data_IF_624623128574
#
_entry.id   IF_624623128574
#
_cell.length_a   1.000
_cell.length_b   1.000
_cell.length_c   1.000
_cell.angle_alpha   90.00
_cell.angle_beta   90.00
_cell.angle_gamma   90.00
#
_symmetry.space_group_name_H-M   'P 1'
#
loop_
_entity.id
_entity.type
_entity.pdbx_description
1 polymer ?
#
# COMPACT_ATOMS: atom_id res chain seq x y z
N UNK A 1 24.06 -17.82 21.07
CA UNK A 1 23.49 -15.97 20.41
C UNK A 1 24.13 -14.70 21.44
N UNK A 2 24.99 -13.92 21.19
CA UNK A 2 25.51 -12.91 21.95
C UNK A 2 24.68 -12.15 22.56
N UNK A 3 24.56 -11.34 23.75
CA UNK A 3 23.55 -10.70 24.20
C UNK A 3 22.93 -9.57 23.76
N UNK A 4 23.26 -9.02 22.62
CA UNK A 4 23.06 -8.04 21.88
C UNK A 4 22.23 -8.44 20.91
N UNK A 5 22.38 -9.69 20.39
CA UNK A 5 21.48 -10.11 19.16
C UNK A 5 20.11 -10.66 19.49
N UNK A 6 20.30 -11.04 20.78
CA UNK A 6 19.03 -11.40 21.77
C UNK A 6 17.78 -10.39 22.28
N UNK A 7 18.70 -9.28 22.67
CA UNK A 7 17.67 -8.12 22.30
C UNK A 7 17.14 -7.36 21.09
N UNK A 8 18.13 -7.33 19.89
CA UNK A 8 17.49 -6.84 18.34
C UNK A 8 16.16 -7.23 18.25
N UNK A 9 16.49 -8.98 18.52
CA UNK A 9 15.41 -9.97 18.05
C UNK A 9 14.19 -9.92 18.61
N UNK A 10 14.07 -9.28 20.20
CA UNK A 10 12.78 -8.95 20.96
C UNK A 10 12.61 -7.48 20.35
N UNK A 11 12.83 -6.57 20.55
CA UNK A 11 12.76 -5.50 19.78
C UNK A 11 12.28 -5.64 18.47
N UNK A 12 12.82 -6.29 17.55
CA UNK A 12 11.98 -6.44 16.06
C UNK A 12 10.24 -7.20 16.42
N UNK A 13 10.59 -8.41 17.25
CA UNK A 13 9.37 -8.98 17.10
C UNK A 13 8.51 -8.36 18.45
N UNK A 14 8.61 -7.06 19.10
CA UNK A 14 7.76 -6.06 19.92
C UNK A 14 7.40 -4.84 18.70
N UNK A 15 8.38 -4.29 18.09
CA UNK A 15 7.66 -3.96 16.90
C UNK A 15 6.79 -4.18 15.48
N UNK A 16 6.85 -5.11 15.16
CA UNK A 16 6.32 -6.56 14.53
C UNK A 16 4.87 -6.45 14.70
N UNK A 17 4.44 -7.04 16.53
CA UNK A 17 3.11 -7.17 17.16
C UNK A 17 2.82 -5.40 17.68
N UNK A 18 3.28 -4.51 17.78
CA UNK A 18 2.60 -3.36 18.00
C UNK A 18 1.90 -3.02 16.54
N UNK A 19 2.83 -2.85 15.11
CA UNK A 19 2.58 -2.62 13.90
C UNK A 19 1.20 -3.61 13.22
N UNK A 20 1.26 -4.49 13.87
CA UNK A 20 -0.10 -5.59 13.49
C UNK A 20 -1.14 -5.02 14.30
N UNK A 21 -1.16 -4.55 15.55
CA UNK A 21 -2.20 -3.81 16.03
C UNK A 21 -2.36 -2.37 15.92
N UNK A 22 -2.30 -1.93 14.71
CA UNK A 22 -2.39 -0.53 14.21
C UNK A 22 -3.46 -0.66 12.64
N UNK A 23 -4.92 -1.34 13.25
CA UNK A 23 -5.56 -1.38 11.77
C UNK A 23 -6.21 -0.55 12.67
N UNK A 24 -7.61 0.38 11.44
CA UNK A 24 -8.68 1.20 11.52
C UNK A 24 -9.41 0.91 11.50
N UNK A 25 -10.78 1.02 11.78
CA UNK A 25 -12.50 0.75 10.79
C UNK A 25 -12.47 1.14 9.78
N UNK A 26 -13.20 0.77 8.89
CA UNK A 26 -13.53 1.10 7.66
C UNK A 26 -14.49 2.36 7.74
N UNK A 27 -15.06 2.52 8.86
CA UNK A 27 -15.83 4.24 9.36
C UNK A 27 -14.85 5.25 9.56
N UNK A 28 -13.66 5.09 10.08
CA UNK A 28 -13.01 5.80 10.51
C UNK A 28 -12.44 6.62 8.66
N UNK A 29 -12.10 5.63 8.20
CA UNK A 29 -11.50 6.32 6.73
C UNK A 29 -12.84 6.91 6.37
N UNK A 30 -13.64 6.55 6.05
CA UNK A 30 -15.07 7.35 5.74
C UNK A 30 -15.25 8.58 5.82
N UNK A 31 -15.64 9.03 7.59
CA UNK A 31 -15.10 10.12 8.08
C UNK A 31 -13.94 10.73 7.19
N UNK A 32 -12.82 10.59 7.82
CA UNK A 32 -11.68 10.69 6.98
C UNK A 32 -11.93 11.79 6.01
N UNK A 33 -12.03 10.82 5.37
CA UNK A 33 -12.33 11.62 3.48
C UNK A 33 -13.16 12.59 3.57
N UNK A 34 -14.63 12.67 4.43
CA UNK A 34 -15.67 13.53 4.74
C UNK A 34 -14.92 14.59 5.24
N UNK A 35 -14.20 14.34 6.09
CA UNK A 35 -13.22 15.66 6.99
C UNK A 35 -12.73 16.35 5.60
N UNK A 36 -12.10 15.40 4.75
CA UNK A 36 -10.92 16.47 3.60
C UNK A 36 -11.90 17.04 2.67
N UNK A 37 -12.93 16.92 2.36
CA UNK A 37 -13.87 17.67 1.56
C UNK A 37 -14.89 19.15 2.27
N UNK A 38 -14.52 18.64 3.91
CA UNK A 38 -14.82 19.50 4.49
C UNK A 38 -14.90 21.12 4.71
N UNK A 39 -15.33 22.09 5.77
CA UNK A 39 -14.89 23.20 5.60
C UNK A 39 -13.79 23.41 6.57
N UNK A 40 -13.82 22.31 7.80
CA UNK A 40 -12.31 22.45 8.86
C UNK A 40 -11.19 21.41 7.89
N UNK A 41 -11.28 20.96 6.57
CA UNK A 41 -10.25 20.20 6.58
C UNK A 41 -8.80 20.98 6.71
N UNK A 42 -8.37 19.74 7.37
CA UNK A 42 -6.89 19.92 7.32
C UNK A 42 -5.97 20.14 5.88
N UNK A 43 -6.40 20.10 4.61
CA UNK A 43 -5.94 19.97 3.56
C UNK A 43 -6.35 20.53 2.72
N UNK A 44 -7.47 22.06 2.64
CA UNK A 44 -8.31 22.73 2.32
C UNK A 44 -7.77 22.85 0.38
N UNK A 45 -7.03 22.52 0.22
CA UNK A 45 -6.43 22.04 -1.34
C UNK A 45 -6.56 20.42 -1.96
N UNK A 46 -7.59 19.59 -0.85
CA UNK A 46 -7.76 18.16 -1.53
C UNK A 46 -9.01 18.51 -2.53
N UNK A 47 -8.28 17.70 -3.63
CA UNK A 47 -9.28 17.43 -4.61
C UNK A 47 -9.35 16.26 -4.87
N UNK A 48 -11.06 15.44 -4.99
CA UNK A 48 -10.83 14.33 -4.55
C UNK A 48 -10.23 13.55 -6.29
N UNK A 49 -10.60 14.33 -7.24
CA UNK A 49 -10.22 13.24 -8.43
C UNK A 49 -8.65 13.37 -8.76
N UNK A 50 -7.90 13.88 -7.63
CA UNK A 50 -6.70 14.28 -8.23
C UNK A 50 -5.69 14.40 -6.90
N UNK A 51 -6.16 14.85 -5.61
CA UNK A 51 -4.50 14.43 -4.64
C UNK A 51 -4.45 12.86 -4.25
N UNK A 52 -3.06 12.56 -4.60
CA UNK A 52 -2.27 11.45 -4.37
C UNK A 52 -2.86 11.27 -2.63
N UNK A 53 -2.34 9.97 -2.31
CA UNK A 53 -2.23 9.52 -1.08
C UNK A 53 -0.90 10.28 -0.33
N UNK A 54 0.11 10.36 -1.78
CA UNK A 54 1.39 11.60 -0.47
C UNK A 54 0.95 12.89 -0.61
N UNK A 55 0.07 13.49 -0.96
CA UNK A 55 -0.82 14.87 -0.93
C UNK A 55 -1.02 14.83 0.77
N UNK A 56 -2.06 13.38 0.71
CA UNK A 56 -2.91 13.65 1.67
C UNK A 56 -1.62 12.98 3.36
N UNK A 57 -1.24 12.38 2.89
CA UNK A 57 -0.02 11.58 4.03
C UNK A 57 0.98 13.39 4.18
N UNK A 58 1.54 13.83 3.62
CA UNK A 58 1.57 15.15 4.01
C UNK A 58 1.02 16.41 4.46
N UNK A 59 0.02 16.51 4.26
CA UNK A 59 -0.95 18.05 4.36
C UNK A 59 -2.19 17.35 5.53
N UNK A 60 -2.58 16.00 5.97
CA UNK A 60 -3.40 15.67 6.87
C UNK A 60 -3.10 14.88 7.78
N UNK A 61 -2.49 13.35 7.21
CA UNK A 61 -1.79 12.63 8.20
C UNK A 61 -1.12 12.87 9.09
N UNK A 62 0.05 13.36 8.28
CA UNK A 62 1.22 13.85 9.27
C UNK A 62 0.88 14.94 10.75
N UNK A 63 -0.12 15.86 10.11
CA UNK A 63 0.09 17.03 10.98
C UNK A 63 -1.20 16.51 12.16
N UNK A 64 -2.49 15.76 11.59
CA UNK A 64 -3.27 15.53 12.94
C UNK A 64 -2.87 14.34 13.72
N UNK A 65 -1.88 13.90 13.35
CA UNK A 65 -1.03 12.56 14.12
C UNK A 65 -0.37 13.11 15.27
N UNK A 66 0.66 14.61 15.23
CA UNK A 66 1.43 15.50 15.32
C UNK A 66 1.22 15.32 16.90
N UNK A 67 1.73 14.81 18.23
CA UNK A 67 1.53 16.16 19.62
C UNK A 67 1.50 17.29 19.58
N UNK A 68 0.55 17.94 20.07
CA UNK A 68 0.63 19.60 20.48
C UNK A 68 2.17 20.12 21.27
N UNK A 69 2.78 18.81 21.72
CA UNK A 69 3.91 19.26 22.47
C UNK A 69 5.46 19.38 21.95
N UNK A 70 5.01 18.66 20.50
CA UNK A 70 6.20 19.12 19.41
C UNK A 70 7.27 17.38 19.96
N UNK A 71 7.10 16.81 20.74
CA UNK A 71 8.22 15.53 21.01
C UNK A 71 8.04 14.67 19.69
N UNK A 72 6.79 14.75 19.26
CA UNK A 72 6.47 13.52 17.91
C UNK A 72 4.95 13.46 17.65
N UNK A 73 4.89 12.27 17.60
CA UNK A 73 3.41 11.89 16.71
C UNK A 73 3.24 10.14 16.59
N UNK A 74 2.12 10.03 16.55
CA UNK A 74 2.12 8.55 16.10
C UNK A 74 1.09 8.30 14.84
N UNK A 75 1.31 6.93 14.99
CA UNK A 75 0.47 6.11 13.35
C UNK A 75 -1.05 6.72 13.66
N UNK A 76 -1.86 7.39 12.27
CA UNK A 76 -2.69 7.84 13.03
C UNK A 76 -4.10 7.40 13.06
N UNK A 77 -3.93 5.79 12.81
CA UNK A 77 -4.43 4.64 12.99
C UNK A 77 -4.35 4.22 14.59
N UNK A 78 -3.59 4.94 15.25
CA UNK A 78 -3.59 4.44 16.78
C UNK A 78 -4.43 5.88 17.13
N UNK A 79 -4.47 7.09 16.85
CA UNK A 79 -4.83 8.44 16.84
C UNK A 79 -6.85 7.82 17.06
N UNK A 80 -6.85 7.59 15.71
CA UNK A 80 -8.46 7.32 15.38
C UNK A 80 -9.42 6.02 16.49
N UNK A 81 -8.31 5.16 17.17
CA UNK A 81 -8.56 4.18 18.14
C UNK A 81 -8.31 4.42 19.72
N UNK A 82 -8.13 5.81 19.96
CA UNK A 82 -7.88 6.45 20.99
C UNK A 82 -6.30 5.59 22.04
N UNK A 83 -5.67 5.31 21.46
CA UNK A 83 -4.80 4.30 21.55
C UNK A 83 -4.64 2.94 21.90
N UNK A 84 -6.44 2.34 21.74
CA UNK A 84 -5.97 0.81 21.81
C UNK A 84 -5.84 0.24 20.66
N UNK A 85 -5.56 -0.82 20.85
CA UNK A 85 -4.87 -1.96 19.83
C UNK A 85 -5.93 -3.08 18.92
N UNK A 86 -6.04 -2.47 17.89
CA UNK A 86 -6.85 -3.02 16.73
C UNK A 86 -6.24 -3.75 16.13
N UNK A 87 -6.99 -4.76 15.64
CA UNK A 87 -6.07 -6.12 14.90
C UNK A 87 -6.96 -5.65 13.54
N UNK A 88 -6.34 -5.62 12.14
CA UNK A 88 -6.85 -5.28 10.99
C UNK A 88 -7.38 -6.66 10.48
N UNK A 89 -8.87 -6.95 10.05
CA UNK A 89 -9.20 -8.29 8.81
C UNK A 89 -8.36 -8.31 7.51
N UNK A 90 -7.79 -7.12 6.76
CA UNK A 90 -7.08 -7.08 5.99
C UNK A 90 -6.32 -6.19 6.17
N UNK A 91 -5.19 -6.95 5.13
CA UNK A 91 -4.17 -5.35 4.73
C UNK A 91 -4.36 -4.98 3.44
N UNK A 92 -4.07 -3.87 2.80
CA UNK A 92 -3.99 -2.96 1.93
C UNK A 92 -2.71 -2.56 1.00
N UNK A 93 -2.84 -3.28 0.17
CA UNK A 93 -1.94 -3.19 -0.88
C UNK A 93 -1.87 -1.75 -1.12
N UNK A 94 -0.97 -1.01 -1.44
CA UNK A 94 -1.84 0.36 -2.41
C UNK A 94 -0.04 1.03 -2.72
N UNK A 95 -0.06 1.96 -4.08
CA UNK A 95 1.00 2.76 -3.96
C UNK A 95 0.08 4.17 -3.27
N UNK A 96 1.57 4.86 -3.46
CA UNK A 96 1.39 6.67 -2.58
C UNK A 96 0.89 7.68 -3.34
N UNK A 97 1.25 7.09 -4.94
CA UNK A 97 0.79 7.88 -6.33
C UNK A 97 -0.32 7.39 -6.39
N UNK A 98 -1.33 6.80 -5.89
CA UNK A 98 -2.59 7.04 -6.89
C UNK A 98 -3.70 7.52 -6.20
N UNK A 99 -4.63 8.44 -6.51
CA UNK A 99 -5.40 9.28 -6.35
C UNK A 99 -5.98 8.93 -4.90
N UNK A 100 -6.08 9.60 -3.75
CA UNK A 100 -6.67 9.32 -2.75
C UNK A 100 -7.91 8.73 -2.13
N UNK A 101 -8.80 9.37 -3.26
CA UNK A 101 -10.18 8.73 -3.29
C UNK A 101 -10.01 7.47 -3.69
N UNK A 102 -9.40 6.90 -4.55
CA UNK A 102 -9.54 5.76 -5.23
C UNK A 102 -8.98 4.57 -4.07
N UNK A 103 -8.26 4.93 -3.63
CA UNK A 103 -7.60 4.53 -1.98
C UNK A 103 -8.96 3.89 -1.15
N UNK A 104 -9.52 4.90 -0.83
CA UNK A 104 -11.04 4.76 0.09
C UNK A 104 -11.97 4.09 -0.96
N UNK A 105 -12.38 4.51 -2.08
CA UNK A 105 -13.22 3.44 -2.66
C UNK A 105 -13.37 2.13 -2.83
N UNK A 106 -11.39 1.60 -3.21
CA UNK A 106 -11.24 0.36 -2.90
C UNK A 106 -11.27 -0.39 -1.74
N UNK A 107 -11.08 0.07 -0.61
CA UNK A 107 -11.35 -0.63 1.08
C UNK A 107 -12.83 0.03 0.74
N UNK A 108 -13.61 0.53 0.20
CA UNK A 108 -15.19 0.34 0.52
C UNK A 108 -15.95 -0.63 0.06
N UNK A 109 -15.28 -0.34 -1.23
CA UNK A 109 -15.74 -1.94 -2.42
C UNK A 109 -15.27 -2.91 -1.36
N UNK A 110 -14.13 -3.20 -1.11
CA UNK A 110 -13.96 -4.76 -0.45
C UNK A 110 -14.90 -4.65 0.72
N UNK A 111 -15.06 -3.87 1.41
CA UNK A 111 -15.67 -3.77 2.83
C UNK A 111 -17.70 -3.95 2.01
N UNK A 112 -17.59 -3.62 0.89
CA UNK A 112 -18.91 -4.16 0.29
C UNK A 112 -19.40 -5.08 -0.34
N UNK A 113 -18.16 -5.96 -0.52
CA UNK A 113 -18.25 -7.42 -1.46
C UNK A 113 -18.11 -7.10 -2.49
N UNK A 114 -17.61 -5.67 -3.35
CA UNK A 114 -17.63 -5.53 -4.75
C UNK A 114 -16.81 -5.42 -5.06
N UNK A 115 -16.51 -5.63 -6.38
CA UNK A 115 -15.23 -5.96 -7.31
C UNK A 115 -14.33 -4.67 -8.02
N UNK A 116 -15.87 -3.75 -8.49
CA UNK A 116 -15.32 -2.85 -9.24
C UNK A 116 -15.16 -1.70 -8.24
N UNK A 117 -14.92 0.15 -8.17
CA UNK A 117 -14.92 0.72 -6.97
C UNK A 117 -15.56 1.81 -7.97
N UNK A 118 -15.76 2.37 -9.24
CA UNK A 118 -16.10 4.00 -9.52
C UNK A 118 -16.95 4.32 -8.96
N UNK A 119 -18.19 3.31 -8.97
CA UNK A 119 -19.28 4.15 -8.09
C UNK A 119 -18.87 4.63 -7.02
N UNK A 120 -17.99 4.19 -6.25
CA UNK A 120 -17.56 4.90 -4.77
C UNK A 120 -16.91 6.09 -4.82
N UNK A 121 -16.06 6.18 -5.83
CA UNK A 121 -15.72 7.50 -6.24
C UNK A 121 -16.63 8.37 -6.31
N UNK A 122 -17.39 8.54 -6.71
CA UNK A 122 -18.82 9.04 -7.37
C UNK A 122 -19.32 9.80 -6.23
N UNK A 123 -19.40 8.75 -5.05
CA UNK A 123 -20.35 8.90 -3.78
C UNK A 123 -19.49 9.87 -2.98
N UNK A 124 -18.15 9.30 -2.85
CA UNK A 124 -17.15 9.96 -1.55
C UNK A 124 -16.87 11.10 -2.48
N UNK A 125 -16.56 11.89 -3.79
CA UNK A 125 -16.37 12.91 -4.00
C UNK A 125 -17.58 13.77 -4.14
N UNK A 126 -18.60 13.04 -3.87
CA UNK A 126 -20.60 13.83 -4.23
C UNK A 126 -20.35 14.11 -2.39
N UNK A 127 -19.49 13.97 -1.25
CA UNK A 127 -19.73 14.25 -0.18
C UNK A 127 -20.46 13.19 0.55
N UNK A 128 -21.06 12.06 -0.20
CA UNK A 128 -21.95 10.81 0.53
C UNK A 128 -21.64 9.94 2.07
N UNK A 129 -21.11 10.35 2.66
CA UNK A 129 -20.55 9.45 4.09
C UNK A 129 -21.19 8.99 4.18
N UNK A 130 -22.44 9.53 5.09
CA UNK A 130 -23.31 8.80 5.50
C UNK A 130 -24.06 7.75 4.61
N UNK A 131 -24.57 7.91 3.09
CA UNK A 131 -25.04 6.93 1.95
C UNK A 131 -23.98 5.81 2.71
N UNK A 132 -23.05 5.78 2.37
CA UNK A 132 -21.74 4.75 2.32
C UNK A 132 -21.78 3.97 3.85
N UNK A 133 -21.80 4.55 4.68
CA UNK A 133 -21.55 4.33 6.34
C UNK A 133 -23.24 3.28 6.52
N UNK A 134 -24.26 4.22 5.48
CA UNK A 134 -25.27 3.14 5.73
C UNK A 134 -25.52 1.96 5.09
N UNK A 135 -25.06 1.83 3.73
CA UNK A 135 -24.35 0.89 3.28
C UNK A 135 -23.54 -0.05 3.72
N UNK A 136 -22.77 -0.07 4.58
CA UNK A 136 -21.87 -0.49 5.16
C UNK A 136 -22.11 -1.70 6.31
N UNK A 137 -23.11 -0.41 7.45
CA UNK A 137 -23.95 -1.08 8.28
C UNK A 137 -25.22 -2.27 7.72
N UNK A 138 -25.54 -1.86 6.95
CA UNK A 138 -26.46 -2.84 6.26
C UNK A 138 -26.00 -4.10 6.21
N UNK A 139 -24.82 -3.91 5.43
CA UNK A 139 -24.16 -5.53 5.30
C UNK A 139 -23.00 -5.95 6.70
N UNK A 140 -23.15 -5.50 7.48
CA UNK A 140 -22.56 -5.49 8.96
C UNK A 140 -21.07 -5.56 8.57
N UNK A 141 -20.62 -4.69 7.85
CA UNK A 141 -19.30 -4.38 7.50
C UNK A 141 -18.06 -3.31 8.14
N UNK A 142 -19.57 -2.35 8.17
CA UNK A 142 -18.50 -0.94 8.36
C UNK A 142 -17.74 -1.04 9.67
N UNK A 143 -17.79 -2.03 10.37
CA UNK A 143 -16.67 -2.25 11.60
C UNK A 143 -15.68 -2.62 11.40
N UNK A 144 -15.18 -3.52 9.66
CA UNK A 144 -14.02 -4.47 9.53
C UNK A 144 -13.07 -3.41 9.82
N UNK A 145 -12.07 -3.91 9.89
CA UNK A 145 -10.89 -2.97 10.46
C UNK A 145 -9.45 -3.76 9.07
N UNK A 146 -9.22 -2.66 9.15
CA UNK A 146 -7.78 -2.82 7.62
C UNK A 146 -6.53 -1.85 8.64
N UNK A 147 -5.31 -2.34 7.69
CA UNK A 147 -4.41 -1.68 8.00
C UNK A 147 -4.09 -1.26 6.51
N UNK A 148 -3.42 0.06 6.50
CA UNK A 148 -2.72 0.92 5.42
C UNK A 148 -2.06 1.49 5.55
N UNK A 149 -0.49 1.63 4.94
CA UNK A 149 0.49 1.73 5.44
C UNK A 149 0.75 3.09 6.06
N UNK A 150 0.17 4.65 4.98
CA UNK A 150 -0.19 5.19 4.71
C UNK A 150 -1.05 6.07 6.70
N UNK A 151 -1.60 5.32 7.11
CA UNK A 151 -2.33 5.20 8.22
C UNK A 151 -1.93 4.35 9.64
N UNK A 152 -1.16 3.14 9.28
CA UNK A 152 -0.73 2.73 10.14
C UNK A 152 0.55 2.50 10.67
N UNK A 153 1.44 3.19 9.54
CA UNK A 153 2.81 3.28 9.81
C UNK A 153 3.19 4.99 10.85
N UNK A 154 3.99 4.75 12.10
CA UNK A 154 4.18 5.87 12.47
C UNK A 154 4.93 7.22 11.63
N UNK A 155 4.13 8.28 10.50
CA UNK A 155 4.91 8.95 10.12
C UNK A 155 5.95 10.10 10.54
N UNK A 156 5.67 10.43 12.01
CA UNK A 156 6.75 10.77 12.36
C UNK A 156 7.90 10.00 13.01
N UNK A 157 8.26 8.88 12.84
CA UNK A 157 9.53 8.01 12.89
C UNK A 157 9.90 7.66 11.62
N UNK A 158 9.28 8.32 10.61
CA UNK A 158 10.36 7.68 9.22
C UNK A 158 10.08 9.13 8.76
N UNK A 159 9.34 9.60 7.70
CA UNK A 159 9.43 10.71 6.42
C UNK A 159 8.86 12.23 6.83
N UNK A 160 8.16 11.83 8.43
CA UNK A 160 7.74 13.74 8.50
C UNK A 160 8.91 14.71 8.56
N UNK A 161 9.89 14.58 8.50
CA UNK A 161 11.20 15.04 8.71
C UNK A 161 12.09 15.61 7.37
N UNK A 162 11.70 14.91 6.28
CA UNK A 162 12.19 15.66 5.00
C UNK A 162 11.71 14.31 4.02
N UNK A 163 12.68 14.44 2.96
CA UNK A 163 12.48 14.14 1.61
C UNK A 163 13.38 12.97 1.13
N UNK A 164 14.28 12.80 1.78
CA UNK A 164 15.72 11.84 1.98
C UNK A 164 16.62 12.58 1.52
N UNK A 165 17.92 12.55 0.86
CA UNK A 165 18.76 13.08 0.31
C UNK A 165 18.49 13.37 -1.33
N UNK A 166 19.02 14.49 -1.91
CA UNK A 166 18.87 14.33 -3.17
C UNK A 166 19.57 13.99 -3.91
N UNK A 167 19.12 13.30 -4.98
CA UNK A 167 19.46 12.45 -5.89
C UNK A 167 20.71 13.15 -6.75
N UNK A 168 21.53 12.47 -7.27
CA UNK A 168 22.65 13.55 -8.48
C UNK A 168 22.21 12.85 -9.72
N UNK A 169 21.12 11.73 -10.19
CA UNK A 169 20.75 11.23 -11.54
C UNK A 169 19.44 12.19 -11.51
N UNK A 170 19.61 12.79 -13.05
CA UNK A 170 18.12 14.13 -13.46
C UNK A 170 16.68 12.84 -13.27
N UNK A 171 16.70 11.61 -13.44
CA UNK A 171 15.61 10.97 -13.19
C UNK A 171 15.20 10.63 -11.96
N UNK A 172 16.21 10.48 -11.17
CA UNK A 172 15.44 9.96 -9.81
C UNK A 172 15.36 11.73 -9.49
N UNK A 173 15.59 12.50 -9.87
CA UNK A 173 15.40 14.27 -9.14
C UNK A 173 14.11 14.56 -9.41
N UNK A 174 13.98 14.28 -10.59
CA UNK A 174 12.64 15.00 -11.22
C UNK A 174 11.11 13.83 -10.47
N UNK A 175 11.61 12.64 -10.13
CA UNK A 175 10.53 11.59 -9.17
C UNK A 175 10.61 12.22 -7.58
N UNK A 176 12.20 12.80 -7.38
CA UNK A 176 11.86 13.28 -6.03
C UNK A 176 11.35 14.92 -5.61
N UNK A 177 11.66 15.32 -6.80
CA UNK A 177 11.19 16.83 -6.87
C UNK A 177 9.37 16.93 -6.75
N UNK A 178 9.27 15.77 -7.33
CA UNK A 178 7.11 15.38 -7.80
C UNK A 178 6.76 15.49 -5.85
N UNK A 179 7.62 14.02 -5.52
CA UNK A 179 7.43 14.02 -4.00
C UNK A 179 7.23 14.82 -2.99
N UNK A 180 8.13 16.08 -3.65
CA UNK A 180 7.78 17.18 -2.43
C UNK A 180 7.48 18.52 -2.85
N UNK A 181 6.12 17.90 -3.22
CA UNK A 181 5.52 19.55 -3.85
C UNK A 181 3.81 18.16 -4.04
N UNK A 182 2.85 19.18 -3.23
CA UNK A 182 1.37 18.74 -3.80
C UNK A 182 0.87 18.62 -5.16
N UNK A 183 0.26 17.69 -5.71
CA UNK A 183 0.15 17.53 -7.00
C UNK A 183 -0.77 18.65 -7.51
N UNK A 184 -1.84 19.02 -6.42
CA UNK A 184 -2.83 19.64 -7.57
C UNK A 184 -2.48 20.84 -7.34
N UNK A 185 -1.94 21.54 -6.06
CA UNK A 185 -1.46 23.28 -5.75
C UNK A 185 -0.20 23.53 -6.35
N UNK A 186 0.84 22.42 -6.81
CA UNK A 186 2.18 22.51 -6.98
C UNK A 186 3.19 23.25 -5.78
N UNK A 187 2.60 23.88 -4.64
CA UNK A 187 3.26 24.09 -3.27
C UNK A 187 3.77 23.04 -2.91
N UNK A 188 5.22 23.23 -2.37
CA UNK A 188 6.02 22.37 -1.53
C UNK A 188 5.12 21.65 -0.25
N UNK A 189 5.66 20.90 0.22
CA UNK A 189 4.89 20.17 1.62
C UNK A 189 5.36 20.87 2.74
N UNK A 190 4.79 21.21 3.73
CA UNK A 190 5.50 21.54 4.88
C UNK A 190 6.54 19.89 5.49
N UNK A 191 7.58 20.63 5.89
CA UNK A 191 8.34 19.57 6.91
C UNK A 191 7.64 20.09 8.58
N UNK A 192 7.63 18.72 9.05
CA UNK A 192 7.34 18.65 10.39
C UNK A 192 9.10 19.00 11.53
N UNK A 193 8.36 19.71 12.13
CA UNK A 193 9.46 20.32 13.16
C UNK A 193 9.50 19.20 14.25
N UNK A 194 9.08 18.34 14.74
CA UNK A 194 8.84 17.29 15.77
C UNK A 194 10.11 16.82 16.00
N UNK A 195 10.56 16.51 17.05
CA UNK A 195 11.90 16.21 18.18
C UNK A 195 12.06 14.48 17.86
N UNK A 196 10.76 13.84 17.13
CA UNK A 196 10.67 12.06 17.29
C UNK A 196 12.19 12.01 16.03
N UNK A 197 12.82 10.99 16.42
CA UNK A 197 13.89 10.63 15.54
C UNK A 197 13.52 9.55 14.64
N UNK A 198 14.22 9.92 13.53
CA UNK A 198 13.60 8.86 12.14
C UNK A 198 14.52 7.55 12.05
N UNK A 199 13.71 6.80 11.93
CA UNK A 199 14.67 5.16 12.44
C UNK A 199 14.33 4.82 10.86
N UNK A 200 15.25 4.71 10.48
CA UNK A 200 15.31 3.98 8.70
C UNK A 200 16.09 2.53 8.38
N UNK A 201 16.75 2.05 7.52
CA UNK A 201 17.46 0.77 7.44
C UNK A 201 18.48 0.94 8.30
N UNK A 202 19.29 1.37 8.77
CA UNK A 202 20.22 1.87 9.59
C UNK A 202 20.12 1.94 10.89
N UNK A 203 18.82 2.03 11.30
CA UNK A 203 18.33 1.21 12.80
C UNK A 203 17.21 -0.04 12.64
N UNK A 204 17.53 -0.73 12.05
CA UNK A 204 16.76 -1.92 11.21
C UNK A 204 15.88 -2.42 12.07
N UNK A 205 16.10 -2.01 13.80
CA UNK A 205 15.04 -3.07 14.91
C UNK A 205 13.90 -1.80 14.86
N UNK A 206 13.68 -0.92 14.67
CA UNK A 206 12.88 0.11 15.35
C UNK A 206 12.09 0.84 13.98
N UNK A 207 13.05 0.56 12.64
CA UNK A 207 12.17 0.82 11.31
C UNK A 207 10.52 0.01 11.47
N UNK A 208 9.99 0.80 11.08
CA UNK A 208 8.74 -0.10 10.57
C UNK A 208 8.40 -0.42 9.37
N UNK A 209 9.41 0.26 8.71
CA UNK A 209 8.83 -0.11 7.20
C UNK A 209 9.78 -1.28 6.33
N UNK A 210 10.66 -1.95 7.61
CA UNK A 210 11.41 -3.37 6.97
C UNK A 210 10.57 -4.01 7.43
N UNK A 211 9.43 -3.89 8.35
CA UNK A 211 8.73 -5.24 8.84
C UNK A 211 7.69 -5.82 8.25
N UNK A 212 7.00 -5.28 7.04
CA UNK A 212 5.94 -5.87 6.37
C UNK A 212 5.76 -6.94 6.23
N UNK A 213 6.53 -7.77 5.62
CA UNK A 213 6.64 -9.16 5.33
C UNK A 213 6.16 -10.11 6.89
N UNK A 214 6.84 -9.98 7.86
CA UNK A 214 7.01 -10.29 9.37
C UNK A 214 5.35 -10.44 9.47
N UNK A 215 4.68 -8.46 9.60
CA UNK A 215 3.57 -7.99 9.90
C UNK A 215 2.35 -9.04 9.31
N UNK A 216 2.55 -8.77 8.16
CA UNK A 216 1.97 -10.01 7.19
C UNK A 216 1.56 -11.21 7.44
N UNK A 217 2.84 -11.78 7.96
CA UNK A 217 2.65 -13.65 8.55
C UNK A 217 2.23 -13.46 9.52
N UNK A 218 2.83 -12.73 10.55
CA UNK A 218 2.04 -12.61 11.94
C UNK A 218 0.17 -12.55 11.89
N UNK A 219 0.03 -11.46 11.35
CA UNK A 219 -1.57 -11.39 11.10
C UNK A 219 -2.58 -12.41 10.73
N UNK A 220 -1.67 -12.91 9.41
CA UNK A 220 -1.96 -14.07 8.28
C UNK A 220 -2.24 -15.38 9.71
N UNK A 221 -1.62 -15.95 10.69
CA UNK A 221 -1.28 -16.90 11.81
C UNK A 221 -2.46 -16.18 12.71
N UNK A 222 -2.55 -14.98 13.21
CA UNK A 222 -3.09 -15.01 14.22
C UNK A 222 -4.77 -14.15 13.96
N UNK A 223 -4.56 -13.99 13.25
CA UNK A 223 -6.17 -13.39 12.54
C UNK A 223 -7.16 -14.60 11.47
N UNK A 224 -8.33 -14.65 12.21
CA UNK A 224 -9.00 -15.74 11.33
C UNK A 224 -9.24 -15.01 10.00
N UNK A 225 -9.41 -15.82 9.19
CA UNK A 225 -9.95 -15.41 7.24
C UNK A 225 -9.03 -14.09 7.23
N UNK A 226 -7.94 -13.58 7.49
CA UNK A 226 -6.83 -12.73 7.16
C UNK A 226 -6.59 -12.29 5.72
N UNK A 227 -6.67 -11.39 5.07
CA UNK A 227 -6.23 -11.21 3.57
C UNK A 227 -5.88 -10.01 3.57
N UNK A 228 -5.42 -10.11 2.32
CA UNK A 228 -5.01 -8.47 1.39
C UNK A 228 -6.18 -8.22 0.54
N UNK A 229 -6.00 -6.99 0.53
CA UNK A 229 -6.88 -6.22 -0.30
C UNK A 229 -5.88 -5.68 -1.20
N UNK A 230 -5.87 -5.83 -2.97
CA UNK A 230 -4.96 -4.55 -3.18
C UNK A 230 -5.93 -3.80 -4.37
N UNK A 231 -5.54 -2.51 -4.20
CA UNK A 231 -5.92 -1.69 -4.06
C UNK A 231 -5.34 -0.69 -5.64
N UNK A 232 -5.73 -0.95 -6.75
CA UNK A 232 -5.12 -0.73 -7.95
C UNK A 232 -5.79 0.68 -8.62
N UNK A 233 -5.01 1.87 -8.85
CA UNK A 233 -5.37 2.72 -9.10
C UNK A 233 -5.88 2.83 -10.90
N UNK A 234 -6.45 3.68 -11.47
CA UNK A 234 -6.48 3.72 -12.77
C UNK A 234 -5.04 3.95 -13.87
N UNK A 235 -4.39 4.27 -13.06
CA UNK A 235 -2.88 4.16 -14.03
C UNK A 235 -1.93 2.75 -13.54
N UNK A 236 -2.70 1.84 -12.86
CA UNK A 236 -1.88 0.79 -12.19
C UNK A 236 -0.69 0.69 -11.52
N UNK A 237 -0.32 1.94 -11.38
CA UNK A 237 1.17 2.66 -10.98
C UNK A 237 1.18 1.22 -9.99
N UNK A 238 0.44 0.61 -9.06
CA UNK A 238 0.59 -0.42 -8.36
C UNK A 238 1.83 -1.63 -8.43
N UNK A 239 1.92 -1.50 -9.75
CA UNK A 239 2.73 -2.94 -10.50
C UNK A 239 3.90 -2.59 -10.80
N UNK A 240 4.19 -1.08 -10.37
CA UNK A 240 5.58 -0.51 -10.83
C UNK A 240 6.24 0.07 -9.50
N UNK A 241 5.57 -0.76 -8.04
CA UNK A 241 6.39 -0.10 -7.26
C UNK A 241 6.81 -1.48 -6.42
N UNK A 242 8.18 -1.18 -6.15
CA UNK A 242 8.93 -2.67 -5.59
C UNK A 242 8.05 -3.31 -4.38
N UNK A 243 7.63 -2.41 -3.61
CA UNK A 243 7.27 -2.57 -2.40
C UNK A 243 5.99 -3.17 -2.44
N UNK A 244 5.50 -2.77 -3.51
CA UNK A 244 3.47 -3.11 -3.49
C UNK A 244 3.54 -4.68 -4.27
N UNK A 245 4.68 -4.96 -5.37
CA UNK A 245 4.97 -6.00 -5.77
C UNK A 245 5.46 -6.87 -4.91
N UNK A 246 6.52 -6.84 -4.37
CA UNK A 246 6.87 -7.75 -3.08
C UNK A 246 5.95 -8.32 -2.22
N UNK A 247 4.75 -7.23 -1.68
CA UNK A 247 3.95 -7.75 -0.93
C UNK A 247 2.86 -8.85 -1.65
N UNK A 248 2.72 -8.77 -2.99
CA UNK A 248 1.64 -9.45 -3.42
C UNK A 248 2.48 -11.05 -3.45
N UNK A 249 3.94 -10.72 -4.18
CA UNK A 249 4.08 -12.01 -3.97
C UNK A 249 4.53 -12.95 -2.88
N UNK A 250 4.62 -12.03 -1.19
CA UNK A 250 4.91 -12.41 -0.13
C UNK A 250 3.34 -13.10 0.04
N UNK A 251 2.31 -12.78 -0.03
CA UNK A 251 0.87 -13.11 0.44
C UNK A 251 0.71 -14.32 -0.48
N UNK A 252 0.67 -13.94 -1.51
CA UNK A 252 1.07 -15.84 -2.56
C UNK A 252 2.04 -16.78 -2.00
N UNK A 253 2.71 -16.59 -1.44
CA UNK A 253 3.99 -17.16 -1.15
C UNK A 253 3.11 -18.21 -0.04
N UNK A 254 2.28 -17.09 1.20
CA UNK A 254 2.16 -17.50 2.39
C UNK A 254 0.60 -18.53 2.09
N UNK A 255 0.23 -18.40 0.69
CA UNK A 255 -1.34 -18.75 0.64
C UNK A 255 -2.27 -17.77 1.07
N UNK A 256 -1.97 -16.54 1.67
CA UNK A 256 -2.96 -15.70 2.23
C UNK A 256 -3.92 -15.18 1.01
N UNK A 257 -5.30 -15.40 1.17
CA UNK A 257 -6.17 -15.16 0.17
C UNK A 257 -6.16 -13.18 -0.29
N UNK A 258 -6.11 -12.98 -1.18
CA UNK A 258 -6.18 -11.73 -2.08
C UNK A 258 -7.13 -11.35 -2.84
N UNK A 259 -7.59 -9.84 -2.62
CA UNK A 259 -8.76 -9.66 -3.17
C UNK A 259 -8.23 -8.12 -4.01
N UNK A 260 -8.77 -8.18 -4.98
CA UNK A 260 -8.03 -7.57 -6.16
C UNK A 260 -9.36 -5.85 -6.24
N UNK A 261 -9.11 -4.56 -6.33
CA UNK A 261 -10.22 -3.86 -6.58
C UNK A 261 -9.56 -2.76 -7.56
N UNK A 262 -10.47 -2.63 -8.42
CA UNK A 262 -9.62 -2.15 -9.69
C UNK A 262 -10.94 -1.44 -10.13
N UNK A 263 -10.53 0.14 -10.55
CA UNK A 263 -11.57 1.09 -11.16
C UNK A 263 -12.69 0.79 -12.06
N UNK A 264 -12.76 0.01 -12.83
CA UNK A 264 -14.08 -0.46 -13.59
C UNK A 264 -13.05 -1.27 -14.74
N UNK A 265 -14.26 -2.33 -15.04
CA UNK A 265 -13.99 -3.46 -16.01
C UNK A 265 -12.84 -2.51 -17.38
N UNK A 266 -13.87 -1.77 -18.12
CA UNK A 266 -12.80 -0.76 -18.88
C UNK A 266 -12.02 -0.39 -19.09
N UNK A 267 -11.72 -0.02 -17.71
CA UNK A 267 -10.11 0.63 -17.05
C UNK A 267 -8.82 -0.61 -17.18
N UNK A 268 -9.53 -1.91 -16.98
CA UNK A 268 -8.88 -3.09 -16.64
C UNK A 268 -8.36 -3.74 -18.07
N UNK A 269 -9.24 -3.59 -19.21
CA UNK A 269 -9.25 -3.61 -20.20
C UNK A 269 -8.17 -3.03 -21.12
N UNK A 270 -7.90 -1.94 -21.04
CA UNK A 270 -7.06 -0.88 -21.42
C UNK A 270 -5.56 -0.51 -21.25
N UNK A 271 -5.73 -1.68 -20.13
CA UNK A 271 -3.91 -1.55 -19.33
C UNK A 271 -3.84 -3.32 -19.44
N UNK A 272 -4.70 -4.12 -19.36
CA UNK A 272 -4.03 -5.45 -19.54
C UNK A 272 -2.67 -5.87 -20.10
N UNK A 273 -2.72 -5.44 -21.96
CA UNK A 273 -1.43 -5.88 -22.44
C UNK A 273 -0.51 -5.30 -22.01
N UNK A 274 -0.25 -3.98 -21.01
CA UNK A 274 0.95 -3.65 -20.56
C UNK A 274 1.58 -4.18 -19.17
N UNK A 275 0.50 -4.42 -18.24
CA UNK A 275 0.48 -5.30 -17.44
C UNK A 275 1.00 -7.02 -17.47
N UNK A 276 1.14 -7.42 -18.48
CA UNK A 276 2.00 -8.37 -18.90
C UNK A 276 3.25 -8.27 -19.64
N UNK A 277 3.72 -6.84 -19.26
CA UNK A 277 5.61 -6.72 -19.45
C UNK A 277 5.67 -6.18 -18.38
N UNK A 278 5.21 -6.68 -16.99
CA UNK A 278 5.56 -6.24 -15.52
C UNK A 278 7.06 -6.86 -15.41
N UNK A 279 8.24 -6.14 -14.76
CA UNK A 279 9.44 -6.68 -14.54
C UNK A 279 9.79 -6.25 -13.31
N UNK A 280 9.87 -7.00 -12.10
CA UNK A 280 10.60 -6.19 -11.17
C UNK A 280 11.58 -5.36 -11.02
N UNK A 281 12.57 -5.37 -11.77
CA UNK A 281 13.65 -4.91 -11.79
C UNK A 281 13.42 -3.60 -12.61
N UNK A 282 12.48 -3.22 -13.55
CA UNK A 282 11.96 -1.57 -13.71
C UNK A 282 10.95 -0.98 -12.71
N UNK A 283 10.90 -1.80 -11.79
CA UNK A 283 10.22 -1.15 -10.24
C UNK A 283 10.57 -0.17 -9.37
N UNK A 284 10.07 0.83 -9.00
CA UNK A 284 10.34 2.07 -8.58
C UNK A 284 10.51 1.85 -7.02
N UNK A 285 11.43 2.57 -6.42
CA UNK A 285 11.24 2.95 -4.69
C UNK A 285 11.21 4.34 -4.62
N UNK A 286 11.20 4.04 -3.27
CA UNK A 286 11.12 6.24 -2.87
C UNK A 286 12.78 6.16 -2.72
N UNK A 287 13.31 5.33 -2.13
CA UNK A 287 14.87 5.41 -1.90
C UNK A 287 15.63 4.10 -2.96
N UNK A 288 16.72 4.38 -2.99
CA UNK A 288 17.38 3.26 -3.84
C UNK A 288 17.85 1.89 -3.24
N UNK A 289 18.41 2.58 -1.39
CA UNK A 289 18.68 1.51 -1.12
C UNK A 289 17.42 1.12 -0.50
N UNK A 290 16.26 0.72 -0.57
CA UNK A 290 14.67 0.09 -0.34
C UNK A 290 14.82 -0.73 -1.47
N UNK A 291 14.74 0.07 -3.14
CA UNK A 291 14.56 -0.62 -4.14
C UNK A 291 15.63 -2.23 -3.93
N UNK A 292 17.41 -1.77 -4.25
CA UNK A 292 17.97 -2.79 -3.52
C UNK A 292 17.63 -4.08 -2.36
N UNK A 293 17.26 -3.46 -1.35
CA UNK A 293 16.66 -4.11 0.00
C UNK A 293 15.76 -4.96 -0.97
N UNK A 294 14.88 -4.33 -1.50
CA UNK A 294 13.83 -5.79 -2.31
C UNK A 294 14.11 -6.82 -2.89
N UNK A 295 15.38 -5.99 -4.14
CA UNK A 295 15.51 -6.50 -5.10
C UNK A 295 16.69 -7.68 -4.33
N UNK A 296 17.20 -7.68 -3.30
CA UNK A 296 17.70 -8.87 -2.40
C UNK A 296 17.23 -9.48 -1.84
N UNK A 297 16.22 -9.22 -1.45
CA UNK A 297 15.37 -10.30 -0.90
C UNK A 297 14.53 -11.21 -2.04
N UNK A 298 14.26 -10.55 -3.37
CA UNK A 298 13.56 -11.57 -4.54
C UNK A 298 14.87 -12.93 -4.67
N UNK A 299 16.29 -12.73 -5.07
CA UNK A 299 16.95 -13.57 -5.18
C UNK A 299 17.04 -13.97 -6.33
N UNK A 300 16.08 -14.34 -7.42
CA UNK A 300 15.89 -15.10 -8.41
C UNK A 300 14.94 -14.08 -8.89
N UNK A 301 15.46 -12.80 -9.76
CA UNK A 301 14.32 -11.82 -10.26
C UNK A 301 13.41 -12.40 -11.64
N UNK A 302 14.11 -13.41 -12.30
CA UNK A 302 13.40 -14.21 -13.28
C UNK A 302 12.37 -15.00 -13.01
N UNK A 303 12.67 -16.01 -11.42
CA UNK A 303 11.55 -16.99 -11.12
C UNK A 303 10.43 -16.22 -10.56
N UNK A 304 10.73 -14.91 -9.67
CA UNK A 304 10.01 -13.88 -9.04
C UNK A 304 8.90 -13.19 -10.14
N UNK A 305 9.55 -12.67 -10.87
CA UNK A 305 8.52 -12.15 -12.60
C UNK A 305 7.56 -13.29 -13.31
N UNK A 306 7.93 -14.44 -13.02
CA UNK A 306 7.10 -15.27 -13.76
C UNK A 306 6.07 -16.01 -12.65
N UNK A 307 6.86 -15.60 -11.39
CA UNK A 307 5.51 -15.79 -10.25
C UNK A 307 4.35 -14.97 -10.21
N UNK A 308 5.11 -13.42 -10.53
CA UNK A 308 4.15 -12.25 -10.42
C UNK A 308 3.06 -12.61 -11.67
N UNK A 309 3.66 -12.59 -13.11
CA UNK A 309 3.12 -12.87 -14.11
C UNK A 309 2.00 -13.80 -13.68
N UNK A 310 2.31 -14.61 -13.08
CA UNK A 310 1.46 -16.36 -12.98
C UNK A 310 0.12 -15.81 -11.99
N UNK A 311 0.88 -15.09 -10.64
CA UNK A 311 -0.31 -14.41 -9.71
C UNK A 311 -1.23 -13.29 -10.44
N UNK A 312 -0.80 -12.30 -11.33
CA UNK A 312 -1.46 -11.61 -12.37
C UNK A 312 -2.48 -12.33 -13.04
N UNK A 313 -2.18 -13.29 -13.81
CA UNK A 313 -2.66 -13.45 -15.09
C UNK A 313 -3.29 -15.20 -15.12
N UNK A 314 -2.73 -16.14 -13.99
CA UNK A 314 -3.20 -17.24 -13.87
C UNK A 314 -4.40 -17.77 -14.16
N UNK A 315 -4.63 -18.74 -14.20
CA UNK A 315 -6.04 -19.26 -14.06
C UNK A 315 -6.92 -18.82 -12.68
N UNK A 316 -6.09 -19.21 -11.95
CA UNK A 316 -6.78 -18.62 -10.14
C UNK A 316 -6.02 -17.77 -10.00
N UNK A 317 -5.52 -16.53 -11.00
CA UNK A 317 -4.54 -15.09 -10.71
C UNK A 317 -5.75 -14.26 -9.95
N UNK A 318 -5.24 -12.94 -9.61
CA UNK A 318 -6.25 -11.36 -8.90
C UNK A 318 -6.86 -11.22 -10.12
N UNK A 319 -6.45 -11.36 -11.74
CA UNK A 319 -7.91 -11.23 -12.57
C UNK A 319 -8.56 -12.59 -12.89
N UNK A 320 -8.64 -13.06 -11.84
CA UNK A 320 -9.61 -14.27 -12.94
C UNK A 320 -10.70 -14.27 -12.55
N UNK A 321 -11.53 -13.14 -12.77
CA UNK A 321 -13.17 -13.25 -12.41
C UNK A 321 -12.81 -12.48 -13.72
N UNK A 322 -12.12 -11.71 -14.23
CA UNK A 322 -12.06 -10.38 -15.11
C UNK A 322 -11.82 -11.02 -16.80
N UNK A 323 -10.70 -11.71 -17.03
CA UNK A 323 -10.51 -12.10 -17.96
C UNK A 323 -11.23 -13.30 -18.72
N UNK A 324 -11.39 -13.15 -20.30
CA UNK A 324 -11.71 -13.68 -21.28
C UNK A 324 -11.11 -15.44 -21.05
N UNK A 325 -11.50 -16.25 -21.78
CA UNK A 325 -10.66 -17.38 -22.01
C UNK A 325 -9.82 -17.60 -22.95
N UNK A 326 -9.38 -16.58 -24.39
CA UNK A 326 -8.98 -16.57 -25.12
C UNK A 326 -7.34 -15.29 -24.65
N UNK A 327 -7.73 -14.51 -24.02
CA UNK A 327 -6.77 -13.47 -23.71
C UNK A 327 -5.66 -14.59 -22.60
N UNK A 328 -6.41 -15.26 -21.65
CA UNK A 328 -5.78 -16.05 -20.56
C UNK A 328 -4.83 -17.11 -21.59
N UNK A 329 -5.24 -18.00 -22.68
CA UNK A 329 -4.65 -18.64 -23.43
C UNK A 329 -3.18 -18.01 -23.66
N UNK A 330 -3.36 -17.05 -24.82
CA UNK A 330 -2.46 -16.05 -25.19
C UNK A 330 -1.67 -15.95 -23.91
N UNK A 331 -1.67 -15.51 -22.66
CA UNK A 331 -1.09 -15.09 -21.57
C UNK A 331 -0.12 -16.23 -20.87
N UNK A 332 -0.97 -17.62 -20.94
CA UNK A 332 -0.45 -19.11 -20.36
C UNK A 332 0.34 -19.67 -21.47
N UNK A 333 0.25 -19.09 -22.72
CA UNK A 333 1.39 -19.45 -23.34
C UNK A 333 2.70 -18.28 -23.45
N UNK A 334 2.69 -17.71 -23.05
CA UNK A 334 3.81 -16.44 -23.06
C UNK A 334 4.50 -17.19 -21.71
N UNK A 335 3.72 -17.35 -21.00
CA UNK A 335 4.13 -17.92 -19.18
C UNK A 335 4.87 -19.07 -19.48
N UNK A 336 4.62 -20.35 -20.24
CA UNK A 336 5.26 -21.88 -20.71
C UNK A 336 6.09 -21.47 -21.12
N UNK A 337 6.03 -20.67 -22.16
CA UNK A 337 7.92 -20.11 -23.04
C UNK A 337 8.79 -19.50 -21.87
N UNK A 338 8.47 -18.48 -21.61
CA UNK A 338 9.48 -18.26 -20.08
C UNK A 338 9.89 -19.01 -19.65
N UNK A 339 9.41 -20.17 -18.75
CA UNK A 339 9.50 -21.04 -17.68
C UNK A 339 10.39 -21.95 -18.47
N UNK A 340 10.02 -22.80 -19.59
CA UNK A 340 10.69 -23.49 -20.07
C UNK A 340 12.36 -22.62 -20.39
N UNK A 341 12.73 -21.27 -20.84
CA UNK A 341 13.88 -21.02 -21.13
C UNK A 341 14.18 -20.48 -20.31
N UNK A 342 13.64 -20.56 -18.38
CA UNK A 342 14.70 -20.27 -17.11
C UNK A 342 14.85 -21.54 -16.71
N UNK A 343 14.31 -22.81 -16.96
CA UNK A 343 14.65 -24.22 -17.29
C UNK A 343 16.20 -24.54 -17.55
N UNK A 344 15.73 -24.49 -19.15
CA UNK A 344 16.97 -24.59 -19.64
C UNK A 344 18.48 -24.03 -19.66
N UNK A 345 18.24 -22.96 -18.74
CA UNK A 345 19.82 -22.36 -18.23
C UNK A 345 20.06 -22.68 -16.81
N UNK A 346 19.13 -23.57 -16.06
CA UNK A 346 19.49 -23.97 -14.87
C UNK A 346 20.34 -25.43 -14.90
N UNK A 347 19.98 -25.77 -16.47
CA UNK A 347 20.31 -27.05 -16.21
C UNK A 347 21.69 -27.55 -17.47
N UNK A 348 22.01 -26.79 -17.75
CA UNK A 348 23.23 -25.97 -18.25
C UNK A 348 24.60 -25.15 -17.41
N UNK A 349 23.68 -25.25 -16.24
CA UNK A 349 25.42 -24.33 -15.56
C UNK A 349 25.84 -25.79 -14.23
#
# INVERSE_FOLDING_TARGET
RAPGEASDARAWEAKVDDLAHRGFRAEALVDFHALLLGPDSPMPGFDPGRSTTNDVVREAVIPLSRRGDGSGGSALAVVWNGGERVRPDCMVTHSWSNVFTHLVAAVVADAAGCEVYEAFCALLAGGQAQQLKALLRTRGTLQRAYWVCAFSVNQHTGICGGFGPEPQDPEEHRGWEARRRNSVTGRRYPVCACAEPKCFNDRPAECEMNKFDDMMAYLFRTVPDFCQVVAVDTSFALFTRAWCVAELVEADAAGMPQGVKVHSQANLDSFYDELSHLDVRACRASRAEDRDFILGKVGDANAFNARLQWLVFGAEGLFRSWVDSTDRAAVLGRLTRRALAARGRASAS
#
